data_IF_559293211643
#
_entry.id   IF_559293211643
#
_cell.length_a   1.000
_cell.length_b   1.000
_cell.length_c   1.000
_cell.angle_alpha   90.00
_cell.angle_beta   90.00
_cell.angle_gamma   90.00
#
_symmetry.space_group_name_H-M   'P 1'
#
loop_
_entity.id
_entity.type
_entity.pdbx_description
1 polymer ?
#
# COMPACT_ATOMS: atom_id res chain seq x y z
N UNK A 1 0.21 -23.19 -11.59
CA UNK A 1 0.85 -23.04 -10.60
C UNK A 1 0.99 -21.33 -11.01
N UNK A 2 1.49 -21.06 -11.77
CA UNK A 2 2.09 -19.50 -12.22
C UNK A 2 0.67 -18.88 -11.60
N UNK A 3 -0.81 -19.09 -11.92
CA UNK A 3 -1.92 -18.15 -12.12
C UNK A 3 -2.00 -17.93 -10.48
N UNK A 4 -1.63 -18.79 -9.40
CA UNK A 4 -1.70 -18.57 -7.87
C UNK A 4 -0.61 -17.65 -7.27
N UNK A 5 0.64 -17.68 -7.78
CA UNK A 5 1.26 -17.18 -7.22
C UNK A 5 0.97 -15.38 -7.93
N UNK A 6 0.51 -15.10 -9.07
CA UNK A 6 0.06 -13.93 -9.48
C UNK A 6 -0.66 -13.25 -8.73
N UNK A 7 -1.88 -14.27 -8.40
CA UNK A 7 -2.97 -13.84 -7.91
C UNK A 7 -2.66 -13.52 -6.19
N UNK A 8 -2.09 -13.93 -5.36
CA UNK A 8 -1.19 -13.74 -4.37
C UNK A 8 -0.16 -12.31 -4.30
N UNK A 9 -0.06 -12.47 -5.21
CA UNK A 9 1.11 -10.94 -5.18
C UNK A 9 0.50 -10.00 -5.93
N UNK A 10 -0.78 -9.70 -6.53
CA UNK A 10 -1.58 -8.95 -6.64
C UNK A 10 -2.58 -8.44 -5.29
N UNK A 11 -2.69 -9.55 -4.29
CA UNK A 11 -3.39 -9.38 -3.59
C UNK A 11 -2.95 -8.49 -2.20
N UNK A 12 -1.31 -8.89 -2.58
CA UNK A 12 -0.34 -7.91 -1.16
C UNK A 12 -0.13 -6.45 -2.54
N UNK A 13 -0.18 -6.64 -3.50
CA UNK A 13 -0.04 -5.02 -3.95
C UNK A 13 -1.50 -4.23 -3.35
N UNK A 14 -2.91 -4.82 -3.88
CA UNK A 14 -3.93 -3.91 -3.49
C UNK A 14 -4.07 -3.80 -2.08
N UNK A 15 -3.81 -4.96 -1.13
CA UNK A 15 -4.02 -4.76 0.36
C UNK A 15 -2.99 -3.10 0.77
N UNK A 16 -1.32 -3.25 0.23
CA UNK A 16 -0.49 -2.57 0.52
C UNK A 16 -0.95 -0.92 0.11
N UNK A 17 -1.38 -0.86 -1.04
CA UNK A 17 -1.98 0.47 -1.44
C UNK A 17 -3.17 1.04 -0.74
N UNK A 18 -4.43 -0.30 -0.05
CA UNK A 18 -5.39 -0.01 0.41
C UNK A 18 -5.43 0.44 1.67
N UNK A 19 -4.26 -0.23 2.39
CA UNK A 19 -3.52 0.57 3.49
C UNK A 19 -2.90 1.53 3.67
N UNK A 20 -2.15 1.47 2.61
CA UNK A 20 -0.90 3.58 2.50
C UNK A 20 -2.40 4.25 2.61
N UNK A 21 -3.55 4.18 1.77
CA UNK A 21 -4.63 4.91 1.88
C UNK A 21 -5.55 5.76 2.71
N UNK A 22 -5.40 4.72 3.71
CA UNK A 22 -6.23 4.23 4.92
C UNK A 22 -4.92 4.82 6.02
N UNK A 23 -4.16 4.37 6.17
CA UNK A 23 -2.96 5.39 6.77
C UNK A 23 -3.43 6.60 6.78
N UNK A 24 -2.67 7.26 5.16
CA UNK A 24 -2.53 8.47 5.04
C UNK A 24 -3.56 9.56 5.42
N UNK A 25 -4.95 8.67 5.37
CA UNK A 25 -6.29 9.82 5.63
C UNK A 25 -6.01 9.75 7.40
N UNK A 26 -5.34 8.83 7.85
CA UNK A 26 -5.67 8.83 9.23
C UNK A 26 -6.64 8.09 9.52
N UNK A 27 -7.06 7.31 8.85
CA UNK A 27 -8.41 6.35 8.92
C UNK A 27 -7.71 5.43 9.89
N UNK A 28 -6.86 4.73 9.79
CA UNK A 28 -6.54 3.78 11.07
C UNK A 28 -4.72 4.27 11.04
N UNK A 29 -4.57 3.54 12.02
CA UNK A 29 -2.82 3.31 12.34
C UNK A 29 -2.32 2.02 12.35
N UNK A 30 -1.31 2.09 11.56
CA UNK A 30 -0.68 0.51 11.63
C UNK A 30 0.60 0.54 12.31
N UNK A 31 0.25 -0.44 13.72
CA UNK A 31 1.01 -1.30 14.62
C UNK A 31 1.63 -2.27 14.26
N UNK A 32 2.78 -2.54 13.87
CA UNK A 32 3.67 -3.38 13.40
C UNK A 32 4.52 -4.04 14.52
N UNK A 33 4.24 -3.59 16.17
CA UNK A 33 4.59 -4.14 16.63
C UNK A 33 3.96 -5.79 17.33
N UNK A 34 2.70 -5.85 17.25
CA UNK A 34 2.58 -7.23 17.24
C UNK A 34 3.18 -8.04 16.43
N UNK A 35 3.77 -8.12 15.36
CA UNK A 35 3.87 -8.85 14.55
C UNK A 35 5.76 -9.62 14.84
N UNK A 36 5.53 -10.30 15.35
CA UNK A 36 6.63 -11.43 16.07
C UNK A 36 7.74 -11.34 15.01
N UNK A 37 7.67 -11.95 14.10
CA UNK A 37 9.11 -12.20 12.78
C UNK A 37 9.34 -11.02 12.12
N UNK A 38 10.29 -10.88 12.54
CA UNK A 38 10.89 -9.02 12.00
C UNK A 38 10.94 -8.61 10.71
N UNK A 39 10.88 -10.07 10.30
CA UNK A 39 11.51 -9.94 8.78
C UNK A 39 9.87 -9.64 8.14
N UNK A 40 8.71 -10.50 8.14
CA UNK A 40 7.60 -9.59 7.92
C UNK A 40 7.05 -8.55 8.96
N UNK A 41 7.30 -8.15 9.63
CA UNK A 41 7.35 -6.86 10.67
C UNK A 41 7.67 -5.98 9.34
N UNK A 42 9.79 -5.77 8.77
CA UNK A 42 9.74 -5.18 7.99
C UNK A 42 9.04 -4.60 6.83
N UNK A 43 8.51 -6.19 6.22
CA UNK A 43 7.72 -6.44 5.31
C UNK A 43 6.69 -5.21 5.11
N UNK A 44 5.54 -5.78 6.36
CA UNK A 44 4.53 -5.02 5.91
C UNK A 44 4.60 -3.78 6.26
N UNK A 45 5.38 -3.20 7.01
CA UNK A 45 5.85 -1.67 7.56
C UNK A 45 6.20 -1.17 6.23
N UNK A 46 7.49 -1.55 5.38
CA UNK A 46 7.61 -1.16 4.19
C UNK A 46 6.40 -1.60 2.65
N UNK A 47 5.24 -2.21 2.45
CA UNK A 47 4.68 -2.11 1.82
C UNK A 47 3.47 -1.33 1.92
N UNK A 48 3.02 -0.84 3.16
CA UNK A 48 2.44 0.08 3.66
C UNK A 48 2.87 1.17 3.29
N UNK A 49 3.98 1.88 3.59
CA UNK A 49 4.82 2.89 3.51
C UNK A 49 4.84 3.15 1.75
N UNK A 50 4.85 1.86 1.04
CA UNK A 50 5.53 2.15 -0.72
C UNK A 50 3.85 2.51 -0.94
N UNK A 51 2.52 1.83 -0.49
CA UNK A 51 1.55 1.75 -0.67
C UNK A 51 0.98 3.62 -0.45
N UNK A 52 1.38 4.06 0.54
CA UNK A 52 0.92 5.19 0.66
C UNK A 52 2.08 6.52 -0.31
N UNK A 53 3.06 5.93 -0.63
CA UNK A 53 3.45 6.93 -1.76
C UNK A 53 2.83 6.61 -3.08
N UNK A 54 2.41 5.33 -3.51
CA UNK A 54 1.84 5.03 -4.99
C UNK A 54 0.89 6.27 -4.58
N UNK A 55 -0.01 5.79 -3.57
CA UNK A 55 -1.42 6.88 -3.26
C UNK A 55 -1.03 8.44 -3.92
N UNK A 56 -0.31 8.69 -3.12
CA UNK A 56 -0.03 10.52 -2.75
C UNK A 56 0.43 10.48 -4.72
N UNK A 57 1.33 10.18 -5.33
CA UNK A 57 2.39 10.29 -6.76
C UNK A 57 0.74 9.95 -7.58
N UNK A 58 -0.26 8.97 -7.41
CA UNK A 58 -1.52 8.48 -8.03
C UNK A 58 -2.47 10.00 -7.60
N UNK A 59 -2.97 10.56 -6.50
CA UNK A 59 -3.54 11.63 -6.25
C UNK A 59 -3.36 13.09 -6.65
N UNK A 60 -1.70 13.31 -7.20
CA UNK A 60 -0.92 13.90 -7.96
C UNK A 60 -1.22 14.18 -9.44
N UNK A 61 -0.88 13.29 -10.10
CA UNK A 61 -1.11 12.69 -11.38
C UNK A 61 -2.65 12.88 -11.85
N UNK A 62 -3.74 12.57 -11.11
CA UNK A 62 -4.85 12.75 -11.54
C UNK A 62 -5.17 14.39 -11.10
N UNK A 63 -4.78 14.97 -10.07
CA UNK A 63 -4.69 16.35 -9.66
C UNK A 63 -4.22 16.90 -11.40
N UNK A 64 -3.34 16.81 -11.91
CA UNK A 64 -2.81 17.27 -13.07
C UNK A 64 -2.95 17.04 -14.54
N UNK A 65 -3.83 15.75 -14.70
CA UNK A 65 -4.74 15.70 -15.64
C UNK A 65 -5.94 16.30 -15.75
N UNK A 66 -6.13 16.15 -14.35
CA UNK A 66 -8.15 17.43 -14.26
C UNK A 66 -7.92 18.64 -13.87
N UNK A 67 -6.70 18.42 -14.99
CA UNK A 67 -6.00 20.71 -15.03
C UNK A 67 -6.19 20.67 -15.96
N UNK A 68 -5.49 19.61 -17.04
CA UNK A 68 -5.77 19.82 -18.58
C UNK A 68 -6.83 19.73 -18.83
N UNK A 69 -8.35 19.16 -18.64
CA UNK A 69 -9.43 19.25 -19.22
C UNK A 69 -10.32 20.72 -18.81
#
# INVERSE_FOLDING_TARGET
>A
MAGWLFFTVSQVVFTSLTLGALKRTGAIQVDTSKIKNPTLRSFFATAVDVGEDVVVRGERIWYELSKRD
#
